data_IF_667046497001
#
_entry.id   IF_667046497001
#
_cell.length_a   1.000
_cell.length_b   1.000
_cell.length_c   1.000
_cell.angle_alpha   90.00
_cell.angle_beta   90.00
_cell.angle_gamma   90.00
#
_symmetry.space_group_name_H-M   'P 1'
#
loop_
_entity.id
_entity.type
_entity.pdbx_description
1 polymer ?
#
# COMPACT_ATOMS: atom_id res chain seq x y z
N UNK A 1 15.57 -7.63 0.72
CA UNK A 1 15.36 -5.77 0.84
C UNK A 1 13.87 -6.07 1.81
N UNK A 2 13.76 -5.66 2.80
CA UNK A 2 12.20 -5.37 3.67
C UNK A 2 11.02 -5.29 3.16
N UNK A 3 10.13 -5.68 2.30
CA UNK A 3 9.03 -5.48 1.87
C UNK A 3 8.10 -4.38 2.62
N UNK A 4 8.56 -2.95 2.19
CA UNK A 4 7.52 -1.92 2.75
C UNK A 4 6.28 -1.95 2.90
N UNK A 5 5.41 -1.55 3.65
CA UNK A 5 3.66 -0.90 3.68
C UNK A 5 3.58 -0.12 3.09
N UNK A 6 2.50 0.11 2.43
CA UNK A 6 1.75 0.99 2.08
C UNK A 6 0.47 0.86 2.50
N UNK A 7 0.01 2.11 2.96
CA UNK A 7 -1.49 2.51 3.62
C UNK A 7 -2.07 3.52 2.26
N UNK A 8 -3.18 2.92 2.31
CA UNK A 8 -3.75 3.05 1.05
C UNK A 8 -5.60 3.89 1.84
N UNK A 9 -5.46 5.22 2.39
CA UNK A 9 -7.23 5.48 2.43
C UNK A 9 -8.01 5.83 1.00
N UNK A 10 -8.86 4.86 1.04
CA UNK A 10 -10.06 5.25 0.37
C UNK A 10 -11.14 6.04 1.15
N UNK A 11 -11.95 6.47 0.40
CA UNK A 11 -13.23 6.86 0.71
C UNK A 11 -14.53 6.78 1.57
N UNK A 12 -13.89 5.11 1.95
CA UNK A 12 -14.96 4.55 2.49
C UNK A 12 -14.02 3.73 4.15
N UNK A 13 -12.81 3.36 3.43
CA UNK A 13 -11.66 2.91 4.39
C UNK A 13 -10.25 2.84 4.39
N UNK A 14 -9.67 2.49 5.41
CA UNK A 14 -8.14 2.28 5.00
C UNK A 14 -7.92 0.92 4.89
N UNK A 15 -6.81 0.64 3.59
CA UNK A 15 -6.20 -0.65 3.14
C UNK A 15 -5.04 -0.62 3.84
N UNK A 16 -4.11 -1.56 4.26
CA UNK A 16 -2.56 -1.90 4.37
C UNK A 16 -2.00 -2.84 3.41
N UNK A 17 -1.29 -2.66 3.05
CA UNK A 17 -0.49 -3.51 1.97
C UNK A 17 0.63 -3.70 1.99
N UNK A 18 1.35 -4.67 1.69
CA UNK A 18 2.80 -4.81 1.29
C UNK A 18 3.42 -4.73 -0.02
N UNK A 19 3.80 -3.73 -0.37
CA UNK A 19 4.33 -3.36 -2.12
C UNK A 19 4.24 -1.88 -2.46
N UNK A 20 4.95 -1.58 -3.14
CA UNK A 20 5.19 -0.58 -3.35
C UNK A 20 4.44 0.72 -4.73
N UNK A 21 3.74 1.65 -4.15
CA UNK A 21 2.71 2.54 -4.69
C UNK A 21 3.55 3.24 -6.33
N UNK A 22 2.31 2.96 -7.34
CA UNK A 22 2.87 3.19 -8.19
C UNK A 22 1.63 4.21 -9.02
N UNK A 23 1.53 5.16 -9.00
CA UNK A 23 0.41 6.32 -9.88
C UNK A 23 0.29 5.85 -11.23
N UNK A 24 -0.47 5.71 -11.79
CA UNK A 24 -0.59 5.89 -13.24
C UNK A 24 -1.57 7.18 -13.71
N UNK A 25 -1.45 7.84 -14.00
CA UNK A 25 -1.85 9.36 -14.29
C UNK A 25 -2.86 9.00 -15.08
N UNK A 26 -2.16 8.22 -16.48
CA UNK A 26 -3.06 7.96 -17.73
C UNK A 26 -4.12 7.19 -17.62
N UNK A 27 -4.37 5.94 -16.90
CA UNK A 27 -5.29 5.09 -16.63
C UNK A 27 -6.20 5.75 -15.42
N UNK A 28 -5.73 6.55 -14.67
CA UNK A 28 -6.48 6.82 -13.54
C UNK A 28 -6.54 6.02 -12.13
N UNK A 29 -5.41 5.40 -12.23
CA UNK A 29 -5.12 4.17 -10.94
C UNK A 29 -4.29 4.61 -10.19
N UNK A 30 -4.02 3.99 -9.41
CA UNK A 30 -3.20 3.47 -8.36
C UNK A 30 -2.40 2.18 -8.24
N UNK A 31 -1.42 1.73 -8.79
CA UNK A 31 -1.15 0.19 -8.68
C UNK A 31 -0.15 -0.25 -7.37
N UNK A 32 -0.22 -0.87 -6.58
CA UNK A 32 0.17 -1.60 -5.43
C UNK A 32 1.20 -3.31 -6.50
N UNK A 33 2.35 -2.37 -6.79
CA UNK A 33 3.03 -3.80 -7.01
C UNK A 33 3.84 -4.48 -5.61
N UNK A 34 3.62 -5.45 -5.96
CA UNK A 34 3.90 -6.76 -4.69
C UNK A 34 4.89 -7.55 -5.24
N UNK A 35 5.97 -8.28 -3.96
CA UNK A 35 7.60 -8.50 -4.55
C UNK A 35 7.57 -9.78 -5.40
N UNK A 36 6.18 -10.25 -5.77
CA UNK A 36 5.88 -11.69 -6.48
C UNK A 36 5.61 -11.35 -7.76
N UNK A 37 6.05 -10.21 -8.31
CA UNK A 37 5.28 -9.73 -9.41
C UNK A 37 3.69 -9.58 -9.44
N UNK A 38 2.80 -9.91 -8.59
CA UNK A 38 1.77 -9.55 -8.68
C UNK A 38 1.20 -8.13 -8.17
N UNK A 39 0.26 -7.46 -8.82
CA UNK A 39 -0.31 -6.01 -8.07
C UNK A 39 -1.77 -5.80 -7.97
N UNK A 40 -2.09 -5.25 -7.07
CA UNK A 40 -3.81 -4.78 -6.92
C UNK A 40 -3.41 -3.36 -7.45
N UNK A 41 -4.61 -3.15 -7.84
CA UNK A 41 -5.04 -1.55 -8.39
C UNK A 41 -6.82 -1.30 -7.63
N UNK A 42 -6.25 -0.18 -7.55
CA UNK A 42 -7.52 0.94 -7.09
C UNK A 42 -7.94 2.24 -7.91
N UNK A 43 -8.93 2.28 -7.98
CA UNK A 43 -9.66 3.04 -8.83
C UNK A 43 -9.06 4.65 -8.14
N UNK A 44 -8.30 5.57 -8.59
CA UNK A 44 -7.78 6.79 -8.62
C UNK A 44 -8.84 7.93 -8.10
N UNK A 45 -9.98 7.98 -8.36
CA UNK A 45 -11.22 8.12 -7.93
C UNK A 45 -11.66 8.55 -6.11
N UNK A 46 -11.03 6.72 -6.14
CA UNK A 46 -11.91 6.86 -4.89
C UNK A 46 -10.42 6.50 -3.50
N UNK A 47 -9.37 7.09 -4.38
CA UNK A 47 -8.39 7.17 -3.33
C UNK A 47 -8.27 8.89 -2.43
N UNK A 48 -8.39 8.95 -1.35
CA UNK A 48 -8.18 10.32 -1.01
C UNK A 48 -6.64 10.58 -0.74
N UNK A 49 -6.09 9.55 -0.25
CA UNK A 49 -4.11 9.60 0.16
C UNK A 49 -3.36 7.82 0.00
N UNK A 50 -2.49 8.15 -0.33
CA UNK A 50 -1.52 7.28 -0.17
C UNK A 50 -0.05 7.57 0.59
N UNK A 51 0.31 6.58 1.97
CA UNK A 51 1.69 6.76 2.38
C UNK A 51 2.56 5.30 2.53
N UNK A 52 3.47 5.60 1.89
CA UNK A 52 4.20 4.39 1.72
C UNK A 52 5.43 4.29 3.18
N UNK A 53 5.21 3.71 3.96
CA UNK A 53 5.86 3.27 5.42
C UNK A 53 7.05 2.82 5.07
N UNK A 54 7.67 3.35 6.12
CA UNK A 54 8.67 3.24 6.37
C UNK A 54 9.18 1.54 7.09
N UNK A 55 10.53 0.96 6.78
CA UNK A 55 10.38 -0.23 6.91
C UNK A 55 10.39 -0.59 8.51
N UNK A 56 10.69 0.51 9.54
CA UNK A 56 10.61 0.26 10.58
C UNK A 56 8.60 0.40 11.14
N UNK A 57 8.09 1.17 10.51
CA UNK A 57 6.66 1.46 10.79
C UNK A 57 5.97 0.17 10.10
N UNK A 58 6.59 -0.57 9.03
CA UNK A 58 6.00 -1.97 8.63
C UNK A 58 6.59 -3.13 9.23
N UNK A 59 7.11 -2.82 10.35
CA UNK A 59 7.92 -3.87 10.97
C UNK A 59 7.06 -3.61 12.83
N UNK A 60 6.49 -2.77 12.49
CA UNK A 60 6.00 -2.02 13.87
C UNK A 60 4.67 -3.36 13.87
N UNK A 61 3.87 -2.42 12.56
CA UNK A 61 2.69 -3.41 11.75
C UNK A 61 2.23 -4.82 11.83
N UNK A 62 3.71 -5.43 11.59
CA UNK A 62 3.62 -7.17 11.86
C UNK A 62 4.03 -7.71 13.38
N UNK A 63 4.07 -6.46 14.19
CA UNK A 63 4.49 -7.30 16.06
C UNK A 63 3.69 -6.75 16.68
N UNK A 64 2.39 -7.55 16.76
CA UNK A 64 1.87 -7.52 17.23
C UNK A 64 1.13 -9.10 17.69
N UNK A 65 1.85 -10.00 16.90
CA UNK A 65 1.75 -11.67 16.91
C UNK A 65 2.88 -11.86 17.64
N UNK A 66 3.13 -11.62 18.83
CA UNK A 66 4.29 -12.40 19.56
C UNK A 66 4.59 -12.30 20.87
N UNK A 67 3.91 -13.57 21.93
CA UNK A 67 3.54 -13.60 23.48
C UNK A 67 3.15 -12.29 24.02
#
# INVERSE_FOLDING_TARGET
MGQRATAITLIDRVVITTGEPLLDASEGVLIIQHEGGTHRTFNWDFVIDYYQMSEEETRALGGEEED
#
